data_IF_931583345995
#
_entry.id   IF_931583345995
#
_cell.length_a   1.000
_cell.length_b   1.000
_cell.length_c   1.000
_cell.angle_alpha   90.00
_cell.angle_beta   90.00
_cell.angle_gamma   90.00
#
_symmetry.space_group_name_H-M   'P 1'
#
loop_
_entity.id
_entity.type
_entity.pdbx_description
1 polymer ?
#
# COMPACT_ATOMS: atom_id res chain seq x y z
N UNK A 1 -3.31 18.68 -19.32
CA UNK A 1 -3.77 19.54 -18.02
C UNK A 1 -2.99 19.03 -16.94
N UNK A 2 -2.11 20.38 -15.94
CA UNK A 2 -1.32 20.28 -15.17
C UNK A 2 -2.33 20.32 -13.65
N UNK A 3 -1.76 19.61 -12.93
CA UNK A 3 -2.40 19.24 -11.44
C UNK A 3 -1.55 19.69 -10.41
N UNK A 4 -2.02 20.69 -9.62
CA UNK A 4 -1.26 21.41 -8.30
C UNK A 4 -2.44 20.21 -7.27
N UNK A 5 -1.37 19.19 -6.62
CA UNK A 5 -2.19 18.67 -5.23
C UNK A 5 -1.87 19.32 -4.38
N UNK A 6 -2.59 19.72 -3.34
CA UNK A 6 -2.39 19.87 -1.96
C UNK A 6 -2.71 19.14 -1.13
N UNK A 7 -2.03 18.66 -0.18
CA UNK A 7 -1.94 17.90 1.14
C UNK A 7 -2.76 18.77 1.76
N UNK A 8 -4.05 18.87 2.28
CA UNK A 8 -5.11 19.11 2.84
C UNK A 8 -5.84 17.99 4.21
N UNK A 9 -6.00 18.04 5.22
CA UNK A 9 -6.08 17.24 6.00
C UNK A 9 -7.78 17.60 5.93
N UNK A 10 -8.16 16.59 4.63
CA UNK A 10 -10.09 16.50 4.84
C UNK A 10 -10.33 15.74 5.18
N UNK A 11 -11.44 16.40 6.41
CA UNK A 11 -11.95 15.12 7.31
C UNK A 11 -13.52 15.17 6.52
N UNK A 12 -13.19 13.52 5.89
CA UNK A 12 -14.18 13.39 4.75
C UNK A 12 -15.47 12.40 5.67
N UNK A 13 -16.61 13.23 6.09
CA UNK A 13 -17.41 12.88 7.00
C UNK A 13 -18.74 11.63 5.81
N UNK A 14 -17.88 10.42 6.36
CA UNK A 14 -19.19 9.27 5.43
C UNK A 14 -20.33 8.79 6.73
N UNK A 15 -21.60 8.95 5.96
CA UNK A 15 -22.54 8.68 7.17
C UNK A 15 -22.27 7.30 7.26
N UNK A 16 -23.12 6.82 8.84
CA UNK A 16 -22.82 5.43 9.41
C UNK A 16 -23.41 3.96 8.85
N UNK A 17 -23.31 3.66 7.31
CA UNK A 17 -23.46 2.46 7.19
C UNK A 17 -22.75 2.32 5.63
N UNK A 18 -21.52 3.10 5.50
CA UNK A 18 -20.81 2.20 4.34
C UNK A 18 -19.45 1.91 4.65
N UNK A 19 -19.15 1.13 3.59
CA UNK A 19 -17.54 0.32 3.53
C UNK A 19 -16.24 1.80 3.85
N UNK A 20 -16.72 2.63 4.77
CA UNK A 20 -15.71 3.65 4.99
C UNK A 20 -14.58 3.53 5.76
N UNK A 21 -14.83 2.00 6.91
CA UNK A 21 -13.69 1.79 7.74
C UNK A 21 -12.58 1.40 7.11
N UNK A 22 -12.19 1.51 5.92
CA UNK A 22 -10.98 0.59 5.14
C UNK A 22 -10.41 2.18 4.88
N UNK A 23 -11.25 3.28 4.64
CA UNK A 23 -10.02 4.49 4.34
C UNK A 23 -10.03 5.39 5.02
N UNK A 24 -10.73 5.10 7.03
CA UNK A 24 -10.15 6.05 8.17
C UNK A 24 -8.46 6.03 7.68
N UNK A 25 -7.33 5.22 7.64
CA UNK A 25 -6.28 5.24 7.52
C UNK A 25 -5.36 5.21 6.58
N UNK A 26 -6.16 5.94 5.30
CA UNK A 26 -5.11 6.49 4.46
C UNK A 26 -4.92 8.03 4.38
N UNK A 27 -3.74 8.35 3.54
CA UNK A 27 -3.71 10.23 3.57
C UNK A 27 -4.60 10.58 2.39
N UNK A 28 -5.30 11.18 2.66
CA UNK A 28 -6.31 11.99 1.89
C UNK A 28 -5.53 13.41 1.27
N UNK A 29 -5.15 13.20 -0.16
CA UNK A 29 -4.38 14.04 -1.33
C UNK A 29 -6.30 14.83 -2.05
N UNK A 30 -6.40 16.10 -1.85
CA UNK A 30 -6.72 16.80 -3.02
C UNK A 30 -6.45 17.24 -4.18
N UNK A 31 -6.22 16.31 -5.56
CA UNK A 31 -5.80 16.99 -6.62
C UNK A 31 -6.25 18.10 -7.58
N UNK A 32 -6.21 19.32 -8.00
CA UNK A 32 -6.72 20.15 -8.78
C UNK A 32 -5.91 20.43 -10.14
N UNK A 33 -7.03 19.92 -11.05
CA UNK A 33 -6.19 20.38 -12.00
C UNK A 33 -6.57 21.73 -12.84
N UNK A 34 -5.61 22.26 -13.68
CA UNK A 34 -5.67 23.31 -14.07
C UNK A 34 -7.50 23.31 -15.19
N UNK A 35 -8.56 23.87 -15.49
CA UNK A 35 -9.60 23.44 -16.83
C UNK A 35 -8.75 23.73 -17.82
N UNK A 36 -7.77 24.84 -18.17
CA UNK A 36 -7.50 24.86 -19.42
C UNK A 36 -5.75 23.97 -19.83
N UNK A 37 -5.58 23.12 -20.63
CA UNK A 37 -4.90 22.50 -21.43
C UNK A 37 -3.60 23.56 -21.39
N UNK A 38 -2.18 23.09 -20.64
CA UNK A 38 -0.89 23.86 -20.64
C UNK A 38 -0.66 23.69 -21.80
N UNK A 39 -0.57 22.63 -23.09
CA UNK A 39 -0.69 22.58 -24.68
C UNK A 39 -1.69 23.25 -25.11
N UNK A 40 -0.95 24.13 -26.27
CA UNK A 40 -2.20 24.35 -27.46
C UNK A 40 -2.20 23.24 -28.00
N UNK A 41 -3.45 22.97 -28.52
CA UNK A 41 -3.69 21.98 -29.64
C UNK A 41 -3.18 22.14 -31.21
N UNK A 42 -1.92 21.34 -31.48
CA UNK A 42 -1.25 21.27 -32.31
C UNK A 42 -1.86 20.52 -34.01
N UNK A 43 -3.06 20.44 -33.80
CA UNK A 43 -3.96 19.71 -35.45
C UNK A 43 -3.33 20.55 -36.34
N UNK A 44 -2.63 19.60 -37.29
CA UNK A 44 -2.97 20.25 -38.64
C UNK A 44 -4.41 20.66 -39.28
N UNK A 45 -4.18 21.16 -40.73
CA UNK A 45 -5.63 21.61 -41.08
C UNK A 45 -5.88 19.80 -41.75
N UNK A 46 -4.78 19.25 -42.37
CA UNK A 46 -5.48 17.54 -43.45
C UNK A 46 -6.03 16.75 -41.92
N UNK A 47 -4.96 17.16 -40.56
CA UNK A 47 -5.54 16.07 -39.58
C UNK A 47 -7.04 16.34 -38.94
N UNK A 48 -7.15 17.59 -39.09
CA UNK A 48 -8.43 17.84 -38.79
C UNK A 48 -9.46 17.43 -39.83
N UNK A 49 -9.43 17.89 -40.99
CA UNK A 49 -9.98 17.86 -42.33
C UNK A 49 -10.77 15.84 -42.42
N UNK A 50 -9.04 14.88 -41.90
CA UNK A 50 -9.32 13.64 -42.04
C UNK A 50 -10.30 13.38 -40.42
N UNK A 51 -9.96 13.87 -39.36
CA UNK A 51 -10.35 13.35 -38.16
C UNK A 51 -11.97 14.09 -38.47
N UNK A 52 -12.53 15.12 -39.03
CA UNK A 52 -13.96 15.51 -39.48
C UNK A 52 -14.73 14.40 -40.49
N UNK A 53 -13.90 13.75 -41.42
CA UNK A 53 -14.03 12.80 -42.20
C UNK A 53 -14.16 11.73 -41.43
N UNK A 54 -13.78 11.06 -40.58
CA UNK A 54 -13.85 10.37 -40.02
C UNK A 54 -14.88 10.28 -39.07
N UNK A 55 -15.46 11.17 -38.36
CA UNK A 55 -16.01 11.95 -37.75
C UNK A 55 -18.00 11.79 -38.16
N UNK A 56 -17.34 11.83 -39.44
CA UNK A 56 -18.90 11.72 -40.43
C UNK A 56 -19.51 10.40 -40.62
N UNK A 57 -18.43 9.27 -40.82
CA UNK A 57 -18.63 7.92 -41.11
C UNK A 57 -19.63 7.37 -39.91
N UNK A 58 -20.23 6.28 -39.92
CA UNK A 58 -21.32 5.52 -38.79
C UNK A 58 -20.65 5.17 -38.21
N UNK A 59 -20.68 4.62 -36.98
CA UNK A 59 -20.43 3.63 -36.00
C UNK A 59 -20.14 2.41 -36.36
N UNK A 60 -20.71 1.59 -36.82
CA UNK A 60 -20.66 0.32 -37.35
C UNK A 60 -18.99 0.28 -38.44
N UNK A 61 -18.44 1.46 -39.33
CA UNK A 61 -17.62 1.41 -39.90
C UNK A 61 -15.99 1.95 -39.15
N UNK A 62 -16.64 2.83 -37.94
CA UNK A 62 -15.17 3.12 -37.13
C UNK A 62 -16.13 3.29 -35.76
N UNK A 63 -15.40 2.35 -34.82
CA UNK A 63 -15.23 2.63 -33.18
C UNK A 63 -14.22 3.68 -33.26
N UNK A 64 -14.47 4.88 -32.78
CA UNK A 64 -13.59 5.71 -32.24
C UNK A 64 -13.41 5.61 -30.26
N UNK A 65 -12.46 5.74 -29.72
CA UNK A 65 -12.57 5.50 -28.18
C UNK A 65 -11.59 6.91 -27.93
N UNK A 66 -12.35 7.77 -26.87
CA UNK A 66 -11.64 8.73 -26.38
C UNK A 66 -10.84 8.10 -24.84
N UNK A 67 -9.71 8.23 -25.01
CA UNK A 67 -8.55 7.69 -23.65
C UNK A 67 -8.80 8.76 -22.28
N UNK A 68 -8.82 8.58 -21.41
CA UNK A 68 -8.60 9.03 -20.27
C UNK A 68 -7.43 8.52 -19.29
N UNK A 69 -6.54 9.10 -19.06
CA UNK A 69 -5.31 8.66 -18.52
C UNK A 69 -4.31 9.69 -17.24
N UNK A 70 -4.88 9.00 -16.08
CA UNK A 70 -4.35 9.71 -14.87
C UNK A 70 -3.26 9.24 -14.18
N UNK A 71 -2.18 9.71 -14.29
CA UNK A 71 -0.63 9.22 -13.76
C UNK A 71 -0.75 10.22 -12.83
N UNK A 72 0.10 9.40 -11.63
CA UNK A 72 0.34 9.78 -9.95
C UNK A 72 2.01 9.57 -10.09
N UNK A 73 2.80 10.66 -10.09
CA UNK A 73 4.01 10.11 -9.67
C UNK A 73 4.52 10.56 -8.69
N UNK A 74 5.19 9.73 -7.37
CA UNK A 74 5.65 9.50 -6.49
C UNK A 74 7.14 9.70 -6.45
N UNK A 75 7.40 10.76 -5.97
CA UNK A 75 9.13 10.97 -5.73
C UNK A 75 9.48 10.35 -4.83
N UNK A 76 10.40 9.53 -5.08
CA UNK A 76 11.75 9.07 -3.70
C UNK A 76 12.67 10.15 -2.86
N UNK A 77 12.75 9.78 -1.73
CA UNK A 77 13.44 10.33 -1.31
C UNK A 77 14.78 10.77 -1.35
N UNK A 78 15.08 9.39 -2.21
CA UNK A 78 16.48 9.05 -2.39
C UNK A 78 16.56 9.45 -3.96
N UNK A 79 17.55 10.45 -4.77
CA UNK A 79 17.46 11.48 -6.06
C UNK A 79 18.13 9.69 -7.08
N UNK A 80 18.52 9.09 -6.64
CA UNK A 80 19.37 7.99 -7.71
C UNK A 80 18.49 6.75 -7.85
N UNK A 81 17.00 6.74 -7.03
CA UNK A 81 15.83 5.83 -7.94
C UNK A 81 15.07 6.43 -8.39
N UNK A 82 14.17 5.78 -9.89
CA UNK A 82 13.02 6.39 -10.38
C UNK A 82 12.18 6.51 -9.73
N UNK A 83 10.97 7.91 -9.99
CA UNK A 83 10.28 8.02 -9.62
C UNK A 83 8.74 7.00 -9.48
N UNK A 84 8.56 6.49 -9.01
CA UNK A 84 6.87 5.64 -9.02
C UNK A 84 5.77 6.29 -9.65
N UNK A 85 5.89 5.32 -11.00
CA UNK A 85 4.60 5.98 -11.55
C UNK A 85 3.18 5.12 -11.33
N UNK A 86 2.25 5.74 -11.08
CA UNK A 86 1.02 4.75 -11.15
C UNK A 86 0.21 5.24 -11.90
N UNK A 87 -0.27 4.53 -12.80
CA UNK A 87 -1.33 5.27 -13.98
C UNK A 87 -2.78 4.42 -13.97
N UNK A 88 -3.82 5.27 -14.06
CA UNK A 88 -5.18 4.67 -14.77
C UNK A 88 -5.51 5.48 -15.71
N UNK A 89 -5.99 4.43 -17.22
CA UNK A 89 -6.00 4.84 -18.45
C UNK A 89 -7.71 3.87 -19.14
N UNK A 90 -8.44 4.66 -19.14
CA UNK A 90 -9.43 3.47 -19.82
C UNK A 90 -10.11 4.57 -21.02
N UNK A 91 -11.27 3.33 -21.66
CA UNK A 91 -11.54 4.38 -23.09
C UNK A 91 -12.52 4.04 -22.99
N UNK A 92 -13.48 5.41 -23.88
CA UNK A 92 -14.69 5.56 -23.40
C UNK A 92 -15.38 5.27 -25.15
N UNK A 93 -16.13 4.96 -26.05
CA UNK A 93 -16.20 4.94 -26.77
C UNK A 93 -16.96 5.90 -27.31
N UNK A 94 -16.62 6.40 -28.60
CA UNK A 94 -17.27 7.85 -28.84
C UNK A 94 -18.49 7.05 -29.45
N UNK A 95 -20.01 7.36 -29.13
CA UNK A 95 -21.74 7.20 -29.64
C UNK A 95 -21.78 8.41 -30.20
N UNK A 96 -23.17 8.31 -30.96
CA UNK A 96 -23.91 9.23 -32.26
C UNK A 96 -23.82 10.31 -31.75
N UNK A 97 -24.70 10.30 -30.51
CA UNK A 97 -24.46 11.41 -29.66
C UNK A 97 -23.43 12.55 -29.30
N UNK A 98 -22.68 12.05 -29.16
CA UNK A 98 -20.96 12.49 -28.71
C UNK A 98 -20.46 13.23 -30.15
N UNK A 99 -20.72 12.21 -31.06
CA UNK A 99 -19.91 12.20 -32.46
C UNK A 99 -21.17 13.83 -33.31
N UNK A 100 -21.91 13.85 -33.19
CA UNK A 100 -22.99 15.31 -33.52
C UNK A 100 -22.22 16.15 -32.68
N UNK A 101 -22.51 16.23 -31.40
CA UNK A 101 -21.70 17.50 -31.05
C UNK A 101 -20.02 17.57 -30.94
N UNK A 102 -19.28 16.66 -31.14
CA UNK A 102 -17.70 17.03 -31.36
C UNK A 102 -17.94 17.54 -32.61
N UNK A 103 -18.69 16.83 -33.58
CA UNK A 103 -18.66 17.79 -34.75
C UNK A 103 -19.32 19.21 -35.06
N UNK A 104 -20.30 19.41 -34.01
CA UNK A 104 -20.72 20.83 -34.39
C UNK A 104 -19.61 21.92 -33.73
N UNK A 105 -18.68 21.08 -32.81
CA UNK A 105 -17.34 22.01 -32.16
C UNK A 105 -16.69 22.01 -33.04
N UNK A 106 -16.33 21.23 -33.81
CA UNK A 106 -14.89 21.61 -34.93
C UNK A 106 -15.85 22.07 -36.35
N UNK A 107 -16.80 22.11 -36.42
CA UNK A 107 -16.93 22.91 -37.84
C UNK A 107 -17.47 24.29 -37.52
N UNK A 108 -17.58 24.91 -36.20
CA UNK A 108 -17.38 26.15 -36.26
C UNK A 108 -16.49 27.01 -36.28
N UNK A 109 -16.32 27.89 -37.55
CA UNK A 109 -15.27 28.40 -37.36
C UNK A 109 -14.27 29.31 -36.86
N UNK A 110 -13.68 28.69 -35.99
CA UNK A 110 -12.44 28.90 -35.52
C UNK A 110 -11.56 30.45 -35.77
N UNK A 111 -12.08 30.71 -37.27
CA UNK A 111 -11.48 31.92 -38.05
C UNK A 111 -12.27 33.14 -37.30
N UNK A 112 -13.62 32.94 -36.52
CA UNK A 112 -14.74 34.20 -37.08
C UNK A 112 -14.72 34.39 -35.54
N UNK A 113 -14.15 33.26 -34.48
CA UNK A 113 -14.13 33.51 -33.35
C UNK A 113 -13.28 34.41 -33.14
N UNK A 114 -12.43 34.69 -33.73
CA UNK A 114 -11.26 35.71 -33.04
C UNK A 114 -11.43 37.10 -32.91
N UNK A 115 -12.77 37.61 -34.01
CA UNK A 115 -13.21 38.90 -34.43
C UNK A 115 -14.37 39.49 -33.78
N UNK A 116 -15.64 38.86 -32.67
CA UNK A 116 -15.99 39.35 -32.84
C UNK A 116 -15.80 39.66 -30.63
N UNK A 117 -14.71 38.78 -30.11
CA UNK A 117 -14.64 38.92 -28.74
C UNK A 117 -16.17 38.34 -27.86
N UNK A 118 -16.62 37.56 -28.87
CA UNK A 118 -17.69 37.05 -28.14
C UNK A 118 -17.61 34.90 -27.65
N UNK A 119 -16.98 35.16 -26.87
CA UNK A 119 -17.26 34.10 -26.13
C UNK A 119 -17.99 34.36 -24.52
N UNK A 120 -19.10 35.01 -25.00
CA UNK A 120 -20.23 34.55 -23.88
C UNK A 120 -20.40 33.36 -23.92
N UNK A 121 -20.60 32.69 -22.75
CA UNK A 121 -20.97 31.43 -22.63
C UNK A 121 -22.05 30.78 -23.11
N UNK A 122 -22.29 30.71 -23.87
CA UNK A 122 -23.28 29.87 -25.01
C UNK A 122 -23.24 28.43 -24.53
N UNK A 123 -24.01 28.46 -23.36
CA UNK A 123 -23.87 26.61 -22.84
C UNK A 123 -24.54 25.56 -24.15
N UNK A 124 -24.59 25.89 -25.44
CA UNK A 124 -24.81 25.12 -26.78
C UNK A 124 -23.56 24.52 -26.99
N UNK A 125 -22.29 25.31 -26.62
CA UNK A 125 -21.03 24.63 -27.68
C UNK A 125 -19.87 23.82 -26.36
N UNK A 126 -20.76 22.79 -25.82
CA UNK A 126 -20.50 22.30 -24.64
C UNK A 126 -20.39 20.28 -25.17
N UNK A 127 -19.11 19.61 -25.14
CA UNK A 127 -19.08 18.51 -25.13
C UNK A 127 -19.09 17.84 -24.18
N UNK A 128 -20.01 16.95 -23.55
CA UNK A 128 -20.15 16.43 -22.42
C UNK A 128 -19.93 14.59 -22.33
N UNK A 129 -19.36 14.56 -22.20
CA UNK A 129 -18.84 13.00 -22.30
C UNK A 129 -18.80 12.18 -20.83
N UNK A 130 -20.05 11.67 -20.68
CA UNK A 130 -20.45 10.75 -19.69
C UNK A 130 -19.26 9.95 -18.97
N UNK A 131 -19.66 9.97 -17.63
CA UNK A 131 -18.69 8.72 -17.23
C UNK A 131 -17.27 8.94 -17.12
N UNK A 132 -16.46 10.59 -17.35
CA UNK A 132 -15.69 10.28 -18.02
C UNK A 132 -14.10 11.02 -17.12
N UNK A 133 -15.03 11.29 -15.79
CA UNK A 133 -13.79 11.79 -14.49
C UNK A 133 -14.12 10.63 -13.76
N UNK A 134 -12.88 10.07 -12.50
CA UNK A 134 -13.42 9.56 -11.28
C UNK A 134 -13.37 10.65 -10.56
N UNK A 135 -13.86 10.66 -9.42
CA UNK A 135 -13.69 11.17 -8.40
C UNK A 135 -12.49 10.74 -7.12
N UNK A 136 -12.50 9.74 -7.04
CA UNK A 136 -11.53 8.69 -6.09
C UNK A 136 -11.16 8.38 -6.57
N UNK A 137 -9.84 8.03 -6.71
CA UNK A 137 -8.34 7.37 -7.01
C UNK A 137 -7.98 7.02 -5.66
N UNK A 138 -7.38 5.73 -5.82
CA UNK A 138 -6.60 5.06 -4.61
C UNK A 138 -5.16 4.88 -5.15
N UNK A 139 -4.16 5.42 -4.62
CA UNK A 139 -2.74 4.98 -5.07
C UNK A 139 -2.19 4.14 -3.77
N UNK A 140 -1.94 2.94 -4.25
CA UNK A 140 -1.63 2.14 -3.79
C UNK A 140 -0.01 1.94 -3.26
N UNK A 141 0.71 1.40 -2.21
CA UNK A 141 2.03 1.60 -1.86
C UNK A 141 2.91 0.92 -2.64
N UNK A 142 1.87 -0.12 -3.25
CA UNK A 142 2.96 -1.45 -3.87
C UNK A 142 2.56 -2.01 -5.33
N UNK A 143 3.11 -1.76 -6.46
CA UNK A 143 2.56 -1.76 -7.63
C UNK A 143 2.50 -0.69 -8.77
N UNK A 144 2.33 -0.50 -10.22
CA UNK A 144 1.45 0.27 -11.11
C UNK A 144 0.25 1.20 -11.40
N UNK A 145 -0.40 0.31 -10.61
CA UNK A 145 -2.06 0.40 -10.83
C UNK A 145 -2.35 1.70 -10.36
N UNK A 146 -3.03 2.65 -10.71
CA UNK A 146 -4.70 3.02 -9.27
C UNK A 146 -5.24 2.14 -9.84
N UNK A 147 -6.12 2.35 -8.63
CA UNK A 147 -7.19 1.66 -7.81
C UNK A 147 -8.37 2.08 -8.13
N UNK A 148 -9.24 1.96 -9.01
CA UNK A 148 -10.72 2.80 -8.49
C UNK A 148 -11.30 2.68 -6.89
N UNK A 149 -11.41 3.95 -6.64
CA UNK A 149 -12.23 3.80 -5.40
C UNK A 149 -14.24 3.56 -4.72
N UNK A 150 -14.25 3.75 -6.45
CA UNK A 150 -15.41 3.11 -6.46
C UNK A 150 -15.68 1.52 -6.27
N UNK A 151 -14.64 0.97 -7.46
CA UNK A 151 -14.82 -0.25 -7.02
C UNK A 151 -14.84 -0.51 -5.77
N UNK A 152 -14.17 -0.69 -4.88
CA UNK A 152 -14.15 -0.75 -3.19
C UNK A 152 -15.20 -1.14 -2.76
N UNK A 153 -15.62 0.11 -3.07
CA UNK A 153 -17.02 0.18 -2.38
C UNK A 153 -18.31 -0.66 -3.00
N UNK A 154 -18.30 -1.21 -3.94
CA UNK A 154 -19.53 -2.00 -4.67
C UNK A 154 -18.85 -3.60 -4.34
N UNK A 155 -17.87 -3.60 -3.84
CA UNK A 155 -17.36 -5.52 -3.86
C UNK A 155 -18.17 -6.34 -3.20
N UNK A 156 -18.55 -5.17 -2.14
CA UNK A 156 -19.21 -5.83 -0.88
C UNK A 156 -20.92 -6.14 -1.37
N UNK A 157 -21.30 -5.89 -2.07
CA UNK A 157 -22.73 -5.75 -2.88
C UNK A 157 -22.59 -6.11 -4.66
N UNK A 158 -23.61 -6.80 -4.99
CA UNK A 158 -24.44 -7.19 -6.34
C UNK A 158 -23.09 -8.34 -6.70
N UNK A 159 -23.64 -9.52 -7.19
CA UNK A 159 -22.94 -10.31 -8.41
C UNK A 159 -23.44 -10.25 -9.39
N UNK A 160 -23.72 -8.91 -9.81
CA UNK A 160 -24.08 -8.59 -11.36
C UNK A 160 -22.77 -7.59 -11.78
N UNK A 161 -22.57 -8.06 -13.07
CA UNK A 161 -21.55 -6.80 -14.18
C UNK A 161 -21.36 -5.55 -13.46
N UNK A 162 -20.07 -5.19 -12.78
CA UNK A 162 -20.50 -3.59 -11.67
C UNK A 162 -19.97 -2.82 -12.79
N UNK A 163 -21.37 -2.28 -12.95
CA UNK A 163 -21.28 -1.01 -13.87
C UNK A 163 -20.70 0.22 -13.44
N UNK A 164 -19.11 0.27 -12.90
CA UNK A 164 -18.11 0.50 -12.50
C UNK A 164 -18.27 2.26 -12.60
N UNK A 165 -18.53 2.52 -14.29
CA UNK A 165 -18.55 3.91 -14.62
C UNK A 165 -19.60 4.87 -14.36
N UNK A 166 -20.78 3.89 -13.58
CA UNK A 166 -21.92 4.90 -13.14
C UNK A 166 -21.62 6.34 -12.49
N UNK A 167 -20.14 5.59 -11.45
CA UNK A 167 -19.82 6.75 -10.44
C UNK A 167 -19.01 7.27 -10.60
N UNK A 168 -18.49 7.91 -12.25
CA UNK A 168 -18.04 8.97 -12.55
C UNK A 168 -18.76 9.83 -12.80
N UNK A 169 -18.14 11.19 -12.54
CA UNK A 169 -18.43 12.62 -13.00
C UNK A 169 -18.31 12.87 -14.97
N UNK A 170 -18.87 13.35 -15.18
CA UNK A 170 -19.23 13.77 -16.53
C UNK A 170 -18.13 14.84 -17.05
N UNK A 171 -17.72 14.49 -18.12
CA UNK A 171 -16.57 15.76 -18.15
C UNK A 171 -17.09 16.62 -19.50
N UNK A 172 -16.96 18.15 -19.42
CA UNK A 172 -17.58 18.93 -19.93
C UNK A 172 -15.89 19.58 -20.92
N UNK A 173 -16.43 19.36 -22.24
CA UNK A 173 -15.19 19.98 -22.84
C UNK A 173 -15.84 21.12 -23.65
N UNK A 174 -14.70 21.80 -23.86
CA UNK A 174 -14.87 23.42 -25.24
C UNK A 174 -13.56 23.73 -25.60
N UNK A 175 -13.69 24.04 -26.20
CA UNK A 175 -12.68 24.72 -27.48
C UNK A 175 -12.61 26.38 -27.23
N UNK A 176 -11.22 26.66 -26.41
CA UNK A 176 -10.68 27.91 -26.39
C UNK A 176 -9.90 28.51 -27.56
N UNK A 177 -9.77 29.54 -27.85
CA UNK A 177 -9.05 30.80 -28.50
C UNK A 177 -8.26 31.69 -28.08
N UNK A 178 -6.91 31.45 -27.41
CA UNK A 178 -6.17 32.94 -26.90
C UNK A 178 -5.44 32.70 -27.87
N UNK A 179 -4.90 34.16 -28.33
CA UNK A 179 -3.32 34.75 -29.19
C UNK A 179 -3.59 33.27 -30.39
N UNK A 180 -4.19 33.25 -31.26
CA UNK A 180 -4.24 32.22 -32.14
C UNK A 180 -3.87 31.36 -31.95
N UNK A 181 -4.02 30.62 -31.13
CA UNK A 181 -3.95 29.46 -30.43
C UNK A 181 -5.01 29.04 -29.71
N UNK A 182 -4.98 27.87 -30.16
CA UNK A 182 -6.39 26.90 -29.59
C UNK A 182 -5.85 25.87 -28.72
N UNK A 183 -6.77 26.20 -27.38
CA UNK A 183 -7.16 25.46 -26.08
C UNK A 183 -8.50 24.66 -25.80
N UNK A 184 -8.05 23.52 -25.74
CA UNK A 184 -9.03 22.59 -24.79
C UNK A 184 -9.28 23.02 -23.52
N UNK A 185 -10.81 23.33 -23.11
CA UNK A 185 -10.76 23.51 -21.43
C UNK A 185 -11.69 22.60 -21.46
N UNK A 186 -11.08 21.99 -19.87
CA UNK A 186 -12.57 21.04 -18.93
C UNK A 186 -13.27 21.48 -18.31
N UNK A 187 -14.12 21.09 -17.86
CA UNK A 187 -15.15 21.72 -16.61
C UNK A 187 -15.58 20.27 -16.24
N UNK A 188 -15.82 20.07 -14.96
CA UNK A 188 -16.62 18.78 -14.43
C UNK A 188 -17.93 19.15 -13.81
N UNK A 189 -19.41 18.41 -14.66
CA UNK A 189 -20.28 18.34 -14.73
C UNK A 189 -20.66 16.91 -13.51
N UNK A 190 -21.30 17.35 -12.00
CA UNK A 190 -21.57 15.79 -11.43
C UNK A 190 -22.92 15.09 -12.07
N UNK A 191 -22.53 13.71 -12.07
CA UNK A 191 -24.00 13.17 -12.65
C UNK A 191 -24.74 12.66 -11.59
N UNK A 192 -25.71 12.65 -12.20
CA UNK A 192 -27.21 12.85 -11.31
C UNK A 192 -27.67 11.20 -11.00
N UNK A 193 -26.63 9.93 -11.17
CA UNK A 193 -26.79 9.42 -10.31
C UNK A 193 -25.64 9.32 -8.94
N UNK A 194 -24.59 10.13 -9.08
CA UNK A 194 -23.99 10.51 -7.75
C UNK A 194 -24.72 11.81 -7.03
N UNK A 195 -25.45 12.58 -7.16
CA UNK A 195 -26.30 13.36 -6.37
C UNK A 195 -27.42 12.32 -5.66
N UNK A 196 -27.87 11.56 -6.23
CA UNK A 196 -28.58 10.71 -5.37
C UNK A 196 -27.71 10.34 -4.05
N UNK A 197 -26.53 9.91 -3.89
CA UNK A 197 -25.84 9.03 -2.90
C UNK A 197 -25.11 9.69 -1.49
N UNK A 198 -25.66 11.39 -1.56
CA UNK A 198 -25.44 12.28 -0.62
C UNK A 198 -23.76 12.30 -0.33
N UNK A 199 -22.97 12.03 -1.41
CA UNK A 199 -21.36 12.24 -1.49
C UNK A 199 -21.85 14.08 -2.18
N UNK A 200 -22.47 15.04 -1.37
CA UNK A 200 -22.12 16.38 -1.49
C UNK A 200 -20.90 16.74 -1.32
N UNK A 201 -19.92 16.80 -1.85
CA UNK A 201 -19.13 17.65 -2.15
C UNK A 201 -19.74 18.90 -2.39
N UNK A 202 -19.08 20.13 -1.59
CA UNK A 202 -19.42 21.48 -2.10
C UNK A 202 -18.03 21.59 -2.47
N UNK A 203 -18.28 21.72 -4.44
CA UNK A 203 -16.98 21.85 -4.80
C UNK A 203 -16.24 23.42 -4.39
N UNK A 204 -15.15 23.69 -4.00
CA UNK A 204 -14.75 24.60 -3.18
C UNK A 204 -14.85 25.48 -5.29
N UNK A 205 -15.20 26.26 -5.27
CA UNK A 205 -15.53 27.30 -6.18
C UNK A 205 -14.27 28.11 -6.41
N UNK A 206 -13.21 27.19 -6.94
CA UNK A 206 -11.85 28.27 -6.96
C UNK A 206 -11.75 28.75 -8.08
N UNK A 207 -11.85 29.88 -9.01
CA UNK A 207 -12.03 29.91 -10.01
C UNK A 207 -10.39 30.47 -10.79
N UNK A 208 -10.44 29.89 -12.23
CA UNK A 208 -9.13 29.92 -12.65
C UNK A 208 -9.26 31.64 -13.46
N UNK A 209 -8.34 32.13 -13.65
CA UNK A 209 -8.02 33.20 -14.73
C UNK A 209 -9.07 34.02 -14.80
N UNK A 210 -9.11 35.31 -15.24
CA UNK A 210 -10.03 35.67 -16.13
C UNK A 210 -11.61 35.79 -16.32
N UNK A 211 -11.42 34.54 -16.56
CA UNK A 211 -12.61 33.56 -17.53
C UNK A 211 -13.66 32.58 -16.32
N UNK A 212 -13.46 32.91 -14.75
CA UNK A 212 -14.00 32.11 -14.02
C UNK A 212 -14.27 30.93 -14.37
N UNK A 213 -13.46 30.36 -14.87
CA UNK A 213 -13.55 28.70 -15.49
C UNK A 213 -13.12 27.55 -13.43
N UNK A 214 -13.81 26.35 -13.67
CA UNK A 214 -13.31 25.62 -12.35
C UNK A 214 -12.64 24.95 -12.85
N UNK A 215 -11.71 24.59 -11.63
CA UNK A 215 -10.64 23.51 -11.01
C UNK A 215 -11.38 22.21 -11.49
N UNK A 216 -11.02 21.53 -12.08
CA UNK A 216 -11.15 19.63 -11.75
C UNK A 216 -10.50 19.21 -10.69
N UNK A 217 -11.48 18.48 -9.68
CA UNK A 217 -10.98 18.14 -8.21
C UNK A 217 -10.95 16.33 -8.57
N UNK A 218 -10.08 15.93 -8.14
CA UNK A 218 -9.98 14.49 -7.43
C UNK A 218 -9.50 14.42 -6.67
N UNK A 219 -9.93 13.01 -5.37
CA UNK A 219 -9.07 12.79 -4.62
C UNK A 219 -8.66 11.83 -4.71
N UNK A 220 -7.50 11.43 -4.19
CA UNK A 220 -6.27 10.97 -4.45
C UNK A 220 -6.43 10.27 -2.63
N UNK A 221 -6.53 8.60 -2.63
CA UNK A 221 -6.34 8.08 -1.39
C UNK A 221 -5.29 7.31 -1.18
N UNK A 222 -3.88 7.60 -0.49
CA UNK A 222 -3.01 7.43 -0.24
C UNK A 222 -2.74 6.01 0.53
N UNK A 223 -2.45 4.77 0.17
CA UNK A 223 -1.82 4.16 0.96
C UNK A 223 -0.51 4.42 1.73
N UNK A 224 -0.48 4.45 3.45
CA UNK A 224 0.56 4.75 3.89
C UNK A 224 1.58 3.24 3.61
N UNK A 225 2.58 4.17 3.31
CA UNK A 225 3.77 3.38 2.99
C UNK A 225 4.24 2.61 4.48
N UNK A 226 4.97 1.73 4.71
CA UNK A 226 5.53 0.59 5.93
C UNK A 226 6.45 1.68 6.27
N UNK A 227 6.96 2.25 7.13
CA UNK A 227 8.13 2.89 7.62
C UNK A 227 9.29 1.95 7.76
N UNK A 228 10.32 2.93 6.62
CA UNK A 228 11.52 2.04 6.09
C UNK A 228 12.24 0.97 7.00
N UNK A 229 11.99 1.93 8.17
CA UNK A 229 13.06 1.10 8.96
C UNK A 229 12.49 -0.40 9.48
N UNK A 230 11.33 -0.87 9.23
CA UNK A 230 10.65 -2.26 9.15
C UNK A 230 11.10 -2.87 7.97
N UNK A 231 12.37 -3.80 8.02
CA UNK A 231 11.98 -4.68 6.77
C UNK A 231 10.97 -5.39 6.61
N UNK A 232 10.34 -5.21 4.82
CA UNK A 232 8.81 -5.51 4.63
C UNK A 232 8.43 -7.34 4.57
N UNK A 233 10.15 -8.05 4.54
CA UNK A 233 10.17 -9.64 5.08
C UNK A 233 9.74 -9.73 6.27
N UNK A 234 10.34 -8.75 7.33
CA UNK A 234 10.06 -9.01 8.70
C UNK A 234 8.39 -8.99 8.77
N UNK A 235 8.14 -8.23 8.17
CA UNK A 235 6.20 -8.15 8.62
C UNK A 235 5.41 -9.05 7.88
N UNK A 236 5.75 -9.70 6.66
CA UNK A 236 4.95 -10.67 5.75
C UNK A 236 5.33 -12.28 6.71
N UNK A 237 6.82 -12.42 7.08
CA UNK A 237 7.23 -13.52 7.03
C UNK A 237 8.03 -13.76 8.52
N UNK A 238 8.62 -12.69 8.44
CA UNK A 238 9.65 -12.91 10.01
C UNK A 238 9.02 -13.01 11.24
N UNK A 239 7.88 -12.57 11.63
CA UNK A 239 7.34 -13.68 12.92
C UNK A 239 7.39 -14.37 13.16
N UNK A 240 6.82 -15.48 12.17
CA UNK A 240 6.33 -16.76 12.57
C UNK A 240 7.90 -17.31 12.54
N UNK A 241 8.80 -17.35 11.73
CA UNK A 241 10.07 -17.47 12.39
C UNK A 241 10.65 -17.21 13.44
N UNK A 242 10.84 -16.25 13.74
CA UNK A 242 10.68 -15.79 15.17
C UNK A 242 10.17 -16.21 16.55
N UNK A 243 8.71 -16.54 16.18
CA UNK A 243 7.83 -17.74 16.86
C UNK A 243 8.95 -18.78 17.12
N UNK A 244 8.66 -19.64 15.98
CA UNK A 244 9.31 -21.00 15.77
C UNK A 244 10.59 -21.08 16.45
N UNK A 245 11.45 -19.62 16.33
CA UNK A 245 13.05 -19.75 17.05
C UNK A 245 12.74 -20.24 18.53
N UNK A 246 12.02 -19.10 19.10
CA UNK A 246 11.71 -19.01 20.72
C UNK A 246 10.82 -19.99 21.20
N UNK A 247 9.71 -20.88 20.59
CA UNK A 247 9.11 -22.14 21.31
C UNK A 247 9.96 -23.28 20.71
N UNK A 248 11.08 -23.23 20.02
CA UNK A 248 12.64 -24.77 19.76
C UNK A 248 13.21 -24.27 20.95
N UNK A 249 13.78 -22.93 21.30
CA UNK A 249 14.72 -22.87 22.44
C UNK A 249 14.04 -23.08 23.58
N UNK A 250 13.08 -22.71 23.86
CA UNK A 250 12.59 -23.04 25.20
C UNK A 250 12.14 -24.64 25.16
N UNK A 251 12.09 -25.43 24.33
CA UNK A 251 11.37 -26.62 23.95
C UNK A 251 12.48 -27.23 24.22
N UNK A 252 13.95 -26.98 23.49
CA UNK A 252 15.27 -27.34 23.68
C UNK A 252 15.93 -27.32 25.22
N UNK A 253 15.62 -26.14 26.20
CA UNK A 253 15.73 -26.13 27.27
C UNK A 253 15.02 -26.70 28.48
N UNK A 254 13.71 -26.54 28.21
CA UNK A 254 13.24 -27.82 28.98
C UNK A 254 13.36 -29.54 28.95
N UNK A 255 13.29 -29.77 27.78
CA UNK A 255 14.04 -31.04 27.82
C UNK A 255 15.06 -31.40 27.85
N UNK A 256 16.09 -30.36 27.91
CA UNK A 256 17.79 -30.42 28.78
C UNK A 256 17.32 -30.55 30.16
N UNK A 257 16.97 -29.87 30.87
CA UNK A 257 16.28 -29.68 31.96
C UNK A 257 15.75 -30.84 32.75
N UNK A 258 15.11 -31.68 31.83
CA UNK A 258 14.39 -32.80 32.43
C UNK A 258 14.95 -34.33 31.79
N UNK A 259 15.70 -34.34 30.63
CA UNK A 259 16.61 -35.51 30.31
C UNK A 259 18.38 -35.18 30.49
N UNK A 260 18.66 -34.54 31.64
CA UNK A 260 20.19 -34.42 31.93
C UNK A 260 19.53 -35.69 33.39
N UNK A 261 18.42 -35.75 33.76
CA UNK A 261 18.08 -36.67 35.34
C UNK A 261 18.35 -37.81 35.50
N UNK A 262 18.77 -38.30 34.03
CA UNK A 262 19.24 -39.48 34.70
C UNK A 262 21.11 -40.27 34.41
N UNK A 263 21.60 -39.16 34.12
CA UNK A 263 23.11 -39.59 34.20
C UNK A 263 23.92 -38.38 35.51
N UNK A 264 23.46 -38.18 36.28
CA UNK A 264 24.33 -37.66 37.63
C UNK A 264 24.32 -39.40 38.36
N UNK A 265 25.17 -39.87 38.49
CA UNK A 265 25.41 -40.56 38.73
C UNK A 265 24.81 -40.36 40.14
N UNK A 266 24.33 -41.66 41.17
CA UNK A 266 23.28 -41.23 42.64
C UNK A 266 23.81 -41.27 43.36
N UNK A 267 24.71 -40.06 43.47
CA UNK A 267 25.37 -39.27 44.78
C UNK A 267 23.90 -39.46 45.65
N UNK A 268 22.87 -38.90 45.22
CA UNK A 268 22.08 -39.08 46.00
C UNK A 268 21.48 -39.99 46.87
N UNK A 269 21.46 -41.21 46.33
CA UNK A 269 20.88 -42.54 46.81
C UNK A 269 21.84 -43.36 47.32
N UNK A 270 23.07 -42.65 48.37
CA UNK A 270 24.39 -43.21 48.88
C UNK A 270 23.83 -43.81 49.99
N UNK A 271 23.60 -44.57 50.51
CA UNK A 271 22.83 -45.10 51.83
C UNK A 271 23.81 -44.57 52.67
N UNK A 272 24.69 -44.89 52.40
CA UNK A 272 25.60 -43.98 53.99
C UNK A 272 27.09 -43.43 53.12
N UNK A 273 27.38 -42.29 53.39
CA UNK A 273 28.36 -41.27 52.59
C UNK A 273 29.59 -41.05 54.32
N UNK A 274 29.56 -41.76 54.91
CA UNK A 274 30.31 -40.92 56.38
C UNK A 274 31.90 -41.60 56.17
N UNK A 275 32.19 -42.63 55.61
CA UNK A 275 32.84 -43.57 55.17
C UNK A 275 34.10 -42.45 54.01
N UNK A 276 33.30 -42.39 53.25
CA UNK A 276 33.44 -41.26 52.34
C UNK A 276 34.62 -39.93 52.47
N UNK A 277 33.35 -39.32 53.58
CA UNK A 277 33.69 -37.82 54.37
C UNK A 277 34.69 -38.32 54.94
N UNK A 278 35.10 -39.38 55.89
CA UNK A 278 36.27 -39.74 56.81
C UNK A 278 37.58 -39.63 55.78
N UNK A 279 37.45 -39.92 54.94
CA UNK A 279 38.44 -40.44 53.89
C UNK A 279 38.99 -38.82 53.20
N UNK A 280 38.20 -38.70 53.10
CA UNK A 280 38.35 -36.87 52.89
C UNK A 280 38.55 -36.08 53.94
N UNK A 281 38.58 -36.25 55.06
CA UNK A 281 38.86 -35.55 56.31
C UNK A 281 40.42 -36.55 56.90
N UNK A 282 40.68 -37.47 56.54
CA UNK A 282 41.74 -37.83 56.90
C UNK A 282 43.03 -37.30 55.59
N UNK A 283 42.28 -37.48 54.19
CA UNK A 283 43.12 -36.72 53.10
C UNK A 283 43.61 -35.29 53.63
N UNK A 284 42.73 -34.36 54.26
CA UNK A 284 42.86 -33.09 55.06
C UNK A 284 43.59 -32.65 55.54
N UNK A 285 43.65 -33.60 56.79
CA UNK A 285 44.90 -34.06 57.92
C UNK A 285 45.65 -34.35 57.51
N UNK A 286 46.12 -35.52 56.55
CA UNK A 286 47.32 -35.14 55.88
C UNK A 286 48.17 -34.35 54.79
N UNK A 287 47.79 -33.48 54.63
CA UNK A 287 48.39 -32.21 53.33
C UNK A 287 48.25 -31.46 54.58
N UNK A 288 47.41 -31.12 55.89
CA UNK A 288 47.67 -30.22 57.02
C UNK A 288 49.34 -30.49 57.36
N UNK A 289 49.17 -31.72 57.66
CA UNK A 289 50.62 -32.16 58.10
C UNK A 289 51.41 -32.21 57.48
N UNK A 290 51.29 -32.07 55.94
CA UNK A 290 52.52 -32.45 55.15
C UNK A 290 53.12 -33.81 55.07
N UNK A 291 52.58 -35.16 55.44
CA UNK A 291 52.57 -36.21 55.11
C UNK A 291 52.38 -36.25 53.44
N UNK A 292 53.37 -36.50 52.56
CA UNK A 292 53.11 -36.63 51.31
C UNK A 292 52.68 -38.33 50.35
N UNK A 293 53.54 -39.21 51.99
CA UNK A 293 53.25 -40.22 51.03
C UNK A 293 51.75 -40.70 51.37
N UNK A 294 51.60 -40.47 53.20
CA UNK A 294 50.45 -40.56 53.18
C UNK A 294 49.48 -40.11 52.66
N UNK A 295 49.26 -38.74 52.22
CA UNK A 295 48.28 -38.09 50.94
C UNK A 295 48.37 -39.18 49.64
N UNK A 296 49.41 -39.32 49.02
CA UNK A 296 48.93 -40.09 47.57
C UNK A 296 48.51 -41.39 47.76
N UNK A 297 48.37 -42.28 49.19
CA UNK A 297 47.97 -43.35 49.39
C UNK A 297 46.55 -43.25 49.36
N UNK A 298 46.09 -42.40 50.48
CA UNK A 298 44.62 -41.82 50.53
C UNK A 298 43.94 -41.36 49.14
N UNK A 299 44.54 -40.75 48.07
CA UNK A 299 43.92 -39.99 47.48
C UNK A 299 44.03 -41.02 45.91
N UNK A 300 45.06 -42.15 45.88
CA UNK A 300 44.69 -43.09 45.22
C UNK A 300 43.85 -43.74 45.48
N UNK A 301 43.11 -44.01 46.74
CA UNK A 301 42.14 -44.92 47.54
C UNK A 301 40.88 -43.83 47.02
N UNK A 302 40.76 -43.15 47.09
CA UNK A 302 39.74 -42.18 46.87
C UNK A 302 39.18 -42.12 45.19
N UNK A 303 40.19 -42.47 44.61
CA UNK A 303 40.46 -41.65 42.91
C UNK A 303 39.28 -43.41 42.49
N UNK A 304 40.40 -44.76 43.66
CA UNK A 304 39.62 -45.66 42.86
C UNK A 304 38.36 -46.44 43.18
N UNK A 305 38.08 -45.78 44.18
CA UNK A 305 36.54 -45.44 44.76
C UNK A 305 35.61 -44.93 43.83
N UNK A 306 35.82 -43.94 43.27
CA UNK A 306 34.99 -43.23 42.69
C UNK A 306 35.03 -43.76 40.93
N UNK A 307 36.31 -44.31 41.20
CA UNK A 307 35.89 -44.84 39.49
C UNK A 307 35.08 -46.43 39.25
N UNK A 308 35.02 -46.66 40.39
CA UNK A 308 34.15 -48.30 40.44
C UNK A 308 32.89 -48.22 41.15
N UNK A 309 32.11 -47.89 40.46
CA UNK A 309 30.29 -48.11 41.16
C UNK A 309 30.50 -49.11 42.11
N UNK A 310 30.88 -50.46 41.66
CA UNK A 310 30.99 -51.72 42.23
C UNK A 310 31.90 -51.38 44.01
N UNK A 311 32.74 -50.64 43.86
CA UNK A 311 33.52 -50.09 45.26
C UNK A 311 32.97 -49.27 45.63
N UNK A 312 32.27 -48.15 45.45
CA UNK A 312 31.62 -47.38 45.56
C UNK A 312 30.80 -47.66 46.52
N UNK A 313 29.38 -48.54 45.92
CA UNK A 313 28.47 -49.06 46.30
C UNK A 313 28.73 -50.07 48.07
N UNK A 314 29.62 -51.17 47.77
CA UNK A 314 30.71 -51.65 48.80
C UNK A 314 31.20 -50.52 50.23
N UNK A 315 31.45 -49.54 49.49
CA UNK A 315 32.41 -48.66 50.79
C UNK A 315 31.06 -48.12 51.37
N UNK A 316 30.35 -48.28 50.94
CA UNK A 316 29.00 -47.55 51.73
C UNK A 316 27.99 -48.30 52.17
N UNK A 317 27.72 -49.39 52.04
CA UNK A 317 27.13 -50.57 52.40
C UNK A 317 27.47 -50.74 54.03
N UNK A 318 28.55 -51.42 53.74
CA UNK A 318 29.51 -52.04 55.21
C UNK A 318 29.47 -51.30 56.12
N UNK A 319 28.54 -50.25 56.85
CA UNK A 319 27.72 -49.80 57.89
C UNK A 319 26.62 -49.91 57.93
N UNK A 320 25.79 -50.94 57.21
CA UNK A 320 24.41 -50.88 57.56
C UNK A 320 24.00 -51.85 58.44
N UNK A 321 25.32 -52.90 58.68
CA UNK A 321 24.81 -54.37 59.78
C UNK A 321 25.75 -54.17 61.20
#
# INVERSE_FOLDING_TARGET
MRAEGQEDLVTLTFDHGSPARKIQNKGVIRVRFQPESEVPWQMSAENLESLKNVMRKNETELTLRLIVEIEFKQMRLSPMKDPRVHSLSYAIPIKSELRKSFLDILATDLANATINGLLQDDASMHLVVPYALPNFVIVQNEGESLLDAAIEQNSAEVENECQCNSTYNDLNMKIAVQDSNIYWTAGMKPNSGLVKRELNFDPMTVEFGLRHNRYLEVFAFVDRAFPKNVPSYVVKGGIIGMYIVVVLTFGQLTRRVLANAPHVVPVDKTPNPDRLLLLCHELYLARELKDFALEQKLFWRLILILRSNVVFMRVTEEEAT
#
